data_IF_003627795803
#
_entry.id   IF_003627795803
#
_cell.length_a   1.000
_cell.length_b   1.000
_cell.length_c   1.000
_cell.angle_alpha   90.00
_cell.angle_beta   90.00
_cell.angle_gamma   90.00
#
_symmetry.space_group_name_H-M   'P 1'
#
loop_
_entity.id
_entity.type
_entity.pdbx_description
1 polymer ?
#
# COMPACT_ATOMS: atom_id res chain seq x y z
N UNK A 1 -23.91 1.73 21.08
CA UNK A 1 -22.01 2.01 21.24
C UNK A 1 -21.32 1.79 20.44
N UNK A 2 -20.62 2.19 19.39
CA UNK A 2 -20.09 1.97 18.64
C UNK A 2 -18.58 0.79 19.19
N UNK A 3 -18.29 0.15 18.77
CA UNK A 3 -16.82 -0.61 19.03
C UNK A 3 -16.29 -0.37 17.89
N UNK A 4 -14.60 -0.15 18.52
CA UNK A 4 -13.54 0.17 17.51
C UNK A 4 -12.19 -1.20 17.69
N UNK A 5 -11.34 -1.56 16.79
CA UNK A 5 -10.53 -2.35 17.37
C UNK A 5 -9.48 -1.61 16.47
N UNK A 6 -8.11 -1.92 17.19
CA UNK A 6 -6.88 -0.88 16.44
C UNK A 6 -6.09 -1.97 15.15
N UNK A 7 -6.16 -1.43 13.90
CA UNK A 7 -5.51 -2.37 12.72
C UNK A 7 -4.67 -1.81 12.40
N UNK A 8 -3.71 -2.11 11.83
CA UNK A 8 -2.73 -0.98 10.61
C UNK A 8 -2.98 -0.87 9.15
N UNK A 9 -3.18 0.57 9.16
CA UNK A 9 -3.52 1.24 7.80
C UNK A 9 -2.41 1.14 6.89
N UNK A 10 -1.80 0.52 5.97
CA UNK A 10 -0.73 0.58 5.02
C UNK A 10 -1.08 1.49 3.95
N UNK A 11 0.07 2.07 3.34
CA UNK A 11 0.32 2.58 2.22
C UNK A 11 1.00 2.62 1.81
N UNK A 12 1.48 2.02 0.45
CA UNK A 12 2.85 1.53 -0.86
C UNK A 12 2.49 2.72 -1.38
N UNK A 13 3.64 3.09 -2.13
CA UNK A 13 3.43 4.38 -3.43
C UNK A 13 4.56 3.59 -4.14
N UNK A 14 3.83 3.19 -5.29
CA UNK A 14 4.52 2.46 -5.98
C UNK A 14 4.57 2.51 -7.91
N UNK A 15 5.46 2.41 -8.46
CA UNK A 15 5.44 2.57 -10.02
C UNK A 15 4.19 2.36 -10.33
N UNK A 16 3.47 2.23 -11.21
CA UNK A 16 2.47 1.51 -11.79
C UNK A 16 2.19 0.06 -12.72
N UNK A 17 3.36 0.03 -12.96
CA UNK A 17 4.17 -1.10 -14.25
C UNK A 17 4.23 -2.22 -12.80
N UNK A 18 4.90 -1.81 -11.45
CA UNK A 18 4.79 -2.79 -10.26
C UNK A 18 3.60 -2.95 -9.16
N UNK A 19 2.68 -2.68 -9.87
CA UNK A 19 1.30 -2.32 -9.13
C UNK A 19 0.63 -4.23 -8.82
N UNK A 20 1.33 -4.43 -9.86
CA UNK A 20 0.30 -6.18 -9.31
C UNK A 20 1.85 -7.31 -8.11
N UNK A 21 3.04 -6.67 -8.60
CA UNK A 21 3.32 -6.90 -7.38
C UNK A 21 3.37 -6.83 -6.33
N UNK A 22 2.71 -5.67 -5.82
CA UNK A 22 2.24 -5.36 -4.66
C UNK A 22 1.01 -5.22 -4.25
N UNK A 23 0.06 -5.33 -4.54
CA UNK A 23 -1.31 -6.56 -4.43
C UNK A 23 -1.16 -7.94 -4.41
N UNK A 24 -0.39 -8.48 -5.27
CA UNK A 24 0.25 -10.40 -4.88
C UNK A 24 0.93 -10.36 -3.51
N UNK A 25 1.53 -9.14 -3.43
CA UNK A 25 2.09 -9.64 -1.81
C UNK A 25 1.37 -9.31 -0.62
N UNK A 26 0.06 -8.55 -0.76
CA UNK A 26 -0.48 -8.68 0.17
C UNK A 26 -1.82 -9.80 0.38
N UNK A 27 -2.10 -10.13 -0.71
CA UNK A 27 -2.74 -11.52 -0.76
C UNK A 27 -2.27 -12.67 -0.44
N UNK A 28 -0.51 -12.88 -0.65
CA UNK A 28 0.46 -13.90 -0.17
C UNK A 28 0.21 -13.37 2.05
N UNK A 29 0.05 -12.01 1.95
CA UNK A 29 0.49 -11.87 3.42
C UNK A 29 -0.97 -12.02 4.45
N UNK A 30 -2.11 -12.85 3.30
CA UNK A 30 -3.27 -13.05 4.07
C UNK A 30 -4.50 -11.75 4.30
N UNK A 31 -4.11 -10.92 3.52
CA UNK A 31 -5.16 -9.37 3.65
C UNK A 31 -6.54 -9.63 2.63
N UNK A 32 -7.02 -9.17 2.98
CA UNK A 32 -8.04 -9.49 2.67
C UNK A 32 -8.58 -8.68 1.57
N UNK A 33 -8.00 -7.55 1.52
CA UNK A 33 -8.50 -6.55 0.74
C UNK A 33 -7.75 -5.85 0.66
N UNK A 34 -7.47 -5.04 -0.51
CA UNK A 34 -6.94 -3.52 -1.28
C UNK A 34 -6.99 -2.62 -1.80
N UNK A 35 -6.87 -1.55 -2.04
CA UNK A 35 -7.55 -0.28 -3.20
C UNK A 35 -6.20 0.16 -3.59
N UNK A 36 -6.30 0.41 -4.82
CA UNK A 36 -5.54 0.92 -5.95
C UNK A 36 -5.85 2.33 -6.36
N UNK A 37 -5.04 3.85 -5.67
CA UNK A 37 -5.43 4.75 -6.36
C UNK A 37 -4.69 5.51 -7.30
N UNK A 38 -4.69 6.13 -8.27
CA UNK A 38 -3.41 6.73 -9.34
C UNK A 38 -3.17 7.78 -8.49
N UNK A 39 -1.83 7.90 -8.53
CA UNK A 39 -1.95 9.67 -8.31
C UNK A 39 -1.53 10.69 -9.27
N UNK A 40 -1.63 11.89 -9.18
CA UNK A 40 -1.83 12.58 -10.60
C UNK A 40 -0.23 13.53 -10.67
N UNK A 41 0.16 13.35 -9.81
CA UNK A 41 1.80 14.19 -9.43
C UNK A 41 2.38 13.84 -8.17
N UNK A 42 3.54 14.22 -8.15
CA UNK A 42 4.54 14.13 -6.77
C UNK A 42 5.42 14.46 -6.92
N UNK A 43 6.32 14.75 -6.18
CA UNK A 43 7.81 14.69 -6.27
C UNK A 43 8.29 14.35 -4.98
N UNK A 44 9.67 13.05 -5.40
CA UNK A 44 10.22 12.32 -4.71
C UNK A 44 11.81 12.57 -4.91
N UNK A 45 12.49 12.01 -4.46
CA UNK A 45 14.22 12.11 -4.51
C UNK A 45 14.82 12.21 -6.16
N UNK A 46 13.94 11.21 -6.99
CA UNK A 46 14.29 10.81 -8.18
C UNK A 46 13.46 12.06 -9.11
N UNK A 47 12.86 13.07 -8.65
CA UNK A 47 12.36 14.06 -9.48
C UNK A 47 10.83 14.09 -9.45
N UNK A 48 10.00 15.18 -10.09
CA UNK A 48 8.28 15.10 -10.11
C UNK A 48 8.13 14.02 -11.21
N UNK A 49 7.21 13.76 -11.40
CA UNK A 49 6.28 12.65 -11.47
C UNK A 49 5.08 13.00 -11.66
N UNK A 50 3.92 12.87 -12.74
CA UNK A 50 2.54 12.84 -13.05
C UNK A 50 1.44 12.15 -13.94
N UNK A 51 0.27 12.20 -14.29
CA UNK A 51 -0.13 11.59 -14.85
C UNK A 51 0.50 11.83 -16.59
N UNK A 52 0.39 10.65 -17.23
CA UNK A 52 0.20 10.99 -18.82
C UNK A 52 -0.63 10.26 -19.37
N UNK A 53 -1.21 10.80 -20.40
CA UNK A 53 -2.64 10.81 -21.08
C UNK A 53 -2.80 9.70 -21.55
N UNK A 54 -1.24 9.10 -22.37
CA UNK A 54 -1.62 7.74 -23.33
C UNK A 54 -1.45 6.48 -22.29
N UNK A 55 -0.66 6.47 -21.45
CA UNK A 55 0.08 5.42 -20.63
C UNK A 55 -0.76 5.15 -19.30
N UNK A 56 -1.26 6.39 -19.07
CA UNK A 56 -2.10 6.14 -17.41
C UNK A 56 -0.90 7.07 -16.34
N UNK A 57 -0.96 6.63 -15.27
CA UNK A 57 -0.36 7.37 -14.15
C UNK A 57 1.16 7.18 -13.98
N UNK A 58 2.23 7.59 -13.48
CA UNK A 58 3.39 7.16 -13.53
C UNK A 58 3.10 5.95 -12.04
N UNK A 59 2.70 6.35 -11.33
CA UNK A 59 2.77 6.19 -9.69
C UNK A 59 1.23 5.65 -9.03
N UNK A 60 0.62 5.05 -8.22
CA UNK A 60 0.19 4.39 -7.62
C UNK A 60 0.16 4.27 -5.85
N UNK A 61 -0.91 4.65 -5.55
CA UNK A 61 -0.83 4.53 -4.13
C UNK A 61 -1.98 3.45 -3.46
N UNK A 62 -1.05 2.29 -3.33
CA UNK A 62 -1.70 1.00 -2.84
C UNK A 62 -2.10 0.80 -1.45
N UNK A 63 -3.29 1.25 -1.04
CA UNK A 63 -4.09 0.95 0.24
C UNK A 63 -4.43 -0.27 1.24
N UNK A 64 -4.12 -0.53 2.38
CA UNK A 64 -4.86 -1.56 2.46
C UNK A 64 -4.91 -1.81 4.40
N UNK A 65 -5.76 -2.38 4.89
CA UNK A 65 -6.15 -2.51 6.62
C UNK A 65 -5.69 -3.88 6.49
N UNK A 66 -4.74 -4.02 7.88
CA UNK A 66 -4.60 -5.48 8.18
C UNK A 66 -4.41 -5.46 9.99
N UNK A 67 -4.19 -6.86 10.39
CA UNK A 67 -3.77 -7.04 11.74
C UNK A 67 -2.26 -7.01 12.12
N UNK A 68 -1.87 -6.39 13.03
CA UNK A 68 -0.49 -5.93 13.09
C UNK A 68 0.66 -7.21 12.52
N UNK A 69 0.30 -8.76 12.76
CA UNK A 69 0.88 -9.58 12.02
C UNK A 69 0.97 -9.88 10.95
N UNK A 70 -0.35 -9.73 9.78
CA UNK A 70 -0.30 -9.46 8.91
C UNK A 70 0.53 -8.27 7.81
N UNK A 71 0.40 -7.30 8.65
CA UNK A 71 1.03 -6.04 8.22
C UNK A 71 2.49 -6.12 7.99
N UNK A 72 3.01 -6.64 9.20
CA UNK A 72 4.78 -7.28 9.61
C UNK A 72 5.24 -7.71 8.16
N UNK A 73 4.32 -8.98 8.13
CA UNK A 73 4.36 -9.95 7.08
C UNK A 73 4.29 -9.46 5.90
N UNK A 74 3.50 -8.33 5.08
CA UNK A 74 4.04 -8.02 4.46
C UNK A 74 5.11 -6.95 4.02
N UNK A 75 5.49 -6.40 5.38
CA UNK A 75 6.64 -5.31 4.88
C UNK A 75 7.67 -6.14 4.90
N UNK A 76 8.29 -7.22 5.79
CA UNK A 76 8.84 -7.94 5.12
C UNK A 76 9.03 -8.75 3.82
N UNK A 77 7.85 -8.92 3.14
CA UNK A 77 7.87 -9.41 1.63
C UNK A 77 8.28 -8.78 1.51
N UNK A 78 7.87 -6.90 1.33
CA UNK A 78 7.86 -6.08 0.66
C UNK A 78 9.60 -5.50 0.61
N UNK A 79 9.90 -5.81 1.31
CA UNK A 79 11.36 -5.07 2.19
C UNK A 79 12.62 -5.23 0.62
N UNK A 80 12.59 -6.03 0.10
CA UNK A 80 13.84 -6.10 -0.71
C UNK A 80 13.25 -5.27 -1.75
N UNK A 81 12.20 -4.95 -2.12
CA UNK A 81 11.23 -4.25 -3.26
C UNK A 81 11.33 -2.68 -3.33
N UNK A 82 11.07 -2.57 -1.55
CA UNK A 82 11.32 -1.13 -1.02
C UNK A 82 12.71 -0.44 -1.45
N UNK A 83 13.95 -1.50 -1.51
CA UNK A 83 15.13 -0.87 -1.34
C UNK A 83 15.40 -0.93 -3.15
N UNK A 84 14.92 -1.93 -3.65
CA UNK A 84 15.35 -2.16 -5.22
C UNK A 84 14.81 -1.52 -6.20
N UNK A 85 13.49 -0.97 -5.80
CA UNK A 85 12.67 0.12 -6.56
C UNK A 85 12.16 1.68 -6.12
N UNK A 86 13.22 1.88 -4.70
CA UNK A 86 12.41 3.41 -4.38
C UNK A 86 10.83 2.82 -3.78
N UNK A 87 10.08 2.18 -3.23
CA UNK A 87 8.82 1.81 -2.92
C UNK A 87 8.50 2.88 -1.77
N UNK A 88 7.97 3.76 -1.45
CA UNK A 88 7.64 4.23 -0.05
C UNK A 88 6.77 3.10 0.60
N UNK A 89 6.80 2.64 2.06
CA UNK A 89 5.80 2.02 2.80
C UNK A 89 5.14 2.62 3.93
N UNK A 90 4.36 3.13 4.24
CA UNK A 90 4.26 3.91 5.49
C UNK A 90 2.93 3.06 6.28
N UNK A 91 2.91 2.81 7.47
CA UNK A 91 1.81 2.58 8.18
C UNK A 91 1.83 3.04 9.49
N UNK A 92 0.51 2.79 9.71
CA UNK A 92 -0.26 3.33 11.44
C UNK A 92 -0.79 2.59 12.14
N UNK A 93 -1.44 2.89 13.23
CA UNK A 93 -2.28 2.23 13.85
C UNK A 93 -3.40 3.45 13.53
N UNK A 94 -4.75 2.60 13.27
CA UNK A 94 -6.35 3.52 13.10
C UNK A 94 -7.04 2.39 13.67
N UNK A 95 -8.20 3.05 14.46
CA UNK A 95 -9.49 2.72 14.19
C UNK A 95 -10.70 2.01 13.91
N UNK A 96 -11.06 1.16 13.55
CA UNK A 96 -11.63 0.48 12.32
C UNK A 96 -13.31 -0.13 13.29
N UNK A 97 -14.16 0.50 12.64
CA UNK A 97 -15.33 -0.59 12.89
C UNK A 97 -15.22 -1.51 12.08
N UNK A 98 -15.64 -3.12 12.56
CA UNK A 98 -16.45 -4.50 11.93
C UNK A 98 -14.57 -4.43 11.78
N UNK A 99 -13.83 -4.52 12.97
CA UNK A 99 -12.65 -4.96 12.59
C UNK A 99 -12.43 -6.31 12.43
N UNK A 100 -13.78 -7.37 12.59
CA UNK A 100 -13.22 -8.73 12.37
C UNK A 100 -12.92 -8.93 10.90
N UNK A 101 -13.16 -8.27 10.40
CA UNK A 101 -12.80 -8.10 8.40
C UNK A 101 -11.08 -8.09 8.14
N UNK A 102 -10.80 -7.41 9.10
CA UNK A 102 -9.05 -7.21 8.68
C UNK A 102 -8.13 -7.99 9.90
#
# INVERSE_FOLDING_TARGET
>A
MIETVIRKRIEILADTQLQKRVTDAIDRAGITGWTVVPVTSGKGREGRWREERVMGTDKVLVLTIAAEDNAMALAEDLAPMLTKYGFILSMWDVQVIRGERF
#
